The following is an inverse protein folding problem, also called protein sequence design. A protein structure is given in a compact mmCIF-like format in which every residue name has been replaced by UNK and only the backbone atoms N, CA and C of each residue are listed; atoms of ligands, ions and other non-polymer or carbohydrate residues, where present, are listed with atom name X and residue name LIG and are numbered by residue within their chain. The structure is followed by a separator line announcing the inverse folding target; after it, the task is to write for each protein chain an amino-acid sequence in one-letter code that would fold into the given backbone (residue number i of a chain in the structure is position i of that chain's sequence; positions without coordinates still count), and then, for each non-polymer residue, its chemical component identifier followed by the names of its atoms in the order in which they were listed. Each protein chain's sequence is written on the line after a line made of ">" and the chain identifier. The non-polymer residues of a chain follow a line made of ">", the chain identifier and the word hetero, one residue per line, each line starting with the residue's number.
data_IF_502224345676
#
_entry.id   IF_502224345676
#
_cell.length_a   1.000
_cell.length_b   1.000
_cell.length_c   1.000
_cell.angle_alpha   90.00
_cell.angle_beta   90.00
_cell.angle_gamma   90.00
#
_symmetry.space_group_name_H-M   'P 1'
#
loop_
_entity.id
_entity.type
_entity.pdbx_description
1 polymer ?
#
# COMPACT_ATOMS: atom_id res chain seq x y z
N UNK A 1 9.99 73.74 56.40
CA UNK A 1 10.92 72.79 57.70
C UNK A 1 9.71 71.90 56.94
N UNK A 2 10.03 70.83 56.10
CA UNK A 2 11.32 69.61 56.22
C UNK A 2 10.71 68.28 56.83
N UNK A 3 9.85 67.36 56.21
CA UNK A 3 9.73 66.09 56.05
C UNK A 3 9.57 65.63 55.31
N UNK A 4 9.71 64.93 54.36
CA UNK A 4 10.45 63.45 53.13
C UNK A 4 10.04 62.32 53.87
N UNK A 5 8.99 61.46 53.88
CA UNK A 5 8.72 60.16 53.70
C UNK A 5 8.39 59.06 52.84
N UNK A 6 9.39 58.38 52.90
CA UNK A 6 10.05 57.76 51.47
C UNK A 6 8.62 56.66 50.60
N UNK A 7 8.62 55.91 49.82
CA UNK A 7 7.71 55.41 49.04
C UNK A 7 7.96 53.96 49.25
N UNK A 8 6.18 53.39 49.51
CA UNK A 8 6.77 51.79 49.55
C UNK A 8 7.14 50.84 48.41
N UNK A 9 8.34 50.08 48.93
CA UNK A 9 8.66 49.12 47.74
C UNK A 9 7.68 47.76 48.04
N UNK A 10 7.55 47.45 46.66
CA UNK A 10 6.35 46.15 47.03
C UNK A 10 7.09 44.85 46.83
N UNK A 11 7.31 43.96 47.54
CA UNK A 11 8.31 42.72 48.01
C UNK A 11 7.61 41.66 46.23
N UNK A 12 9.16 41.23 46.47
CA UNK A 12 9.43 40.43 45.35
C UNK A 12 8.05 39.04 45.39
N UNK A 13 7.72 38.62 44.43
CA UNK A 13 6.58 37.63 44.33
C UNK A 13 7.70 36.18 44.27
N UNK A 14 7.85 35.47 44.30
CA UNK A 14 8.32 33.77 44.34
C UNK A 14 7.99 33.48 43.06
N UNK A 15 8.87 32.77 42.49
CA UNK A 15 8.70 31.95 41.69
C UNK A 15 8.50 30.70 41.59
N UNK A 16 7.23 30.47 42.59
CA UNK A 16 6.25 28.97 42.61
C UNK A 16 4.78 28.96 41.86
N UNK A 17 4.54 28.10 40.87
CA UNK A 17 3.33 28.06 40.57
C UNK A 17 3.19 28.21 38.98
N UNK A 18 3.78 27.46 37.76
CA UNK A 18 3.53 27.53 36.73
C UNK A 18 2.63 26.40 36.72
N UNK A 19 1.04 26.32 36.63
CA UNK A 19 0.64 25.79 36.52
C UNK A 19 0.01 25.40 34.66
N UNK A 20 0.71 24.07 34.38
CA UNK A 20 0.82 23.68 33.24
C UNK A 20 -0.70 23.63 32.79
N UNK A 21 -1.16 24.69 32.38
CA UNK A 21 -2.69 24.15 31.86
C UNK A 21 -2.66 23.94 30.16
N UNK A 22 -2.30 23.31 29.41
CA UNK A 22 -2.25 22.84 28.29
C UNK A 22 -2.89 21.01 28.15
N UNK A 23 -3.84 21.02 28.17
CA UNK A 23 -4.58 19.95 27.87
C UNK A 23 -5.90 20.53 27.18
N UNK A 24 -5.77 20.29 25.23
CA UNK A 24 -7.26 20.01 24.56
C UNK A 24 -7.08 20.66 23.22
N UNK A 25 -5.66 20.27 22.48
CA UNK A 25 -6.27 20.14 20.96
C UNK A 25 -5.23 19.47 20.01
N UNK A 26 -3.93 19.04 20.63
CA UNK A 26 -3.02 18.26 20.20
C UNK A 26 -3.36 16.40 19.69
N UNK A 27 -3.48 16.93 18.41
CA UNK A 27 -4.42 15.36 18.01
C UNK A 27 -3.15 13.86 18.38
N UNK A 28 -3.68 13.05 18.85
CA UNK A 28 -3.41 11.82 19.03
C UNK A 28 -2.35 11.15 18.64
N UNK A 29 -1.72 11.76 17.47
CA UNK A 29 -0.59 11.09 16.99
C UNK A 29 0.82 11.81 17.28
N UNK A 30 0.63 13.13 17.77
CA UNK A 30 2.04 13.92 18.45
C UNK A 30 3.34 13.29 19.08
N UNK A 31 3.08 12.28 19.66
CA UNK A 31 3.76 12.00 20.38
C UNK A 31 3.71 10.29 20.95
N UNK A 32 4.14 9.63 19.26
CA UNK A 32 4.34 8.10 19.29
C UNK A 32 5.75 8.13 19.58
N UNK A 33 6.71 8.21 20.95
CA UNK A 33 7.77 7.41 20.64
C UNK A 33 7.83 6.18 19.93
N UNK A 34 8.39 6.15 18.60
CA UNK A 34 8.94 5.15 17.95
C UNK A 34 9.38 4.19 18.53
N UNK A 35 9.22 3.64 19.80
CA UNK A 35 10.11 2.65 20.39
C UNK A 35 8.81 0.89 19.82
N UNK A 36 9.95 0.44 18.98
CA UNK A 36 9.26 -0.95 18.84
C UNK A 36 9.37 -1.86 19.88
N UNK A 37 10.15 -1.54 20.75
CA UNK A 37 10.18 -2.50 21.84
C UNK A 37 9.26 -1.69 23.25
N UNK A 38 9.03 -0.74 23.22
CA UNK A 38 7.63 -0.33 24.37
C UNK A 38 6.21 -1.39 24.53
N UNK A 39 5.22 -1.80 23.29
CA UNK A 39 4.44 -2.82 23.42
C UNK A 39 5.12 -4.20 23.64
N UNK A 40 6.12 -4.40 23.11
CA UNK A 40 6.55 -6.11 23.74
C UNK A 40 7.06 -5.83 25.20
N UNK A 41 7.73 -4.57 25.84
CA UNK A 41 7.78 -4.61 27.30
C UNK A 41 6.78 -4.88 28.13
N UNK A 42 5.36 -3.73 27.68
CA UNK A 42 3.95 -3.68 28.29
C UNK A 42 3.84 -4.80 28.46
N UNK A 43 3.63 -5.60 27.21
CA UNK A 43 3.29 -7.26 27.16
C UNK A 43 3.65 -8.08 28.11
N UNK A 44 5.44 -7.75 28.30
CA UNK A 44 5.96 -8.68 28.86
C UNK A 44 6.06 -8.61 30.58
N UNK A 45 5.92 -7.05 31.04
CA UNK A 45 5.45 -6.81 32.18
C UNK A 45 4.34 -6.55 33.03
N UNK A 46 3.58 -6.45 31.83
CA UNK A 46 1.87 -7.00 32.19
C UNK A 46 1.16 -6.03 32.14
N UNK A 47 1.92 -4.89 31.79
CA UNK A 47 1.12 -3.60 31.76
C UNK A 47 -0.38 -3.72 30.28
N UNK A 48 0.13 -4.14 29.63
CA UNK A 48 -0.64 -4.55 28.25
C UNK A 48 -0.83 -6.32 27.89
N UNK A 49 -2.24 -6.58 27.19
CA UNK A 49 -2.62 -7.44 26.97
C UNK A 49 -2.92 -7.48 25.59
N UNK A 50 -2.51 -9.04 24.87
CA UNK A 50 -2.79 -8.61 22.97
C UNK A 50 -3.97 -8.72 23.17
N UNK A 51 -5.07 -8.57 23.93
CA UNK A 51 -6.79 -8.18 23.59
C UNK A 51 -6.71 -6.53 23.93
N UNK A 52 -5.58 -5.60 24.03
CA UNK A 52 -5.58 -4.30 24.02
C UNK A 52 -4.98 -4.00 23.07
N UNK A 53 -4.13 -5.02 22.29
CA UNK A 53 -3.83 -3.99 20.92
C UNK A 53 -4.64 -4.39 19.70
N UNK A 54 -5.27 -6.08 19.72
CA UNK A 54 -6.65 -6.49 19.09
C UNK A 54 -7.73 -5.19 19.34
N UNK A 55 -8.40 -4.57 20.30
CA UNK A 55 -8.83 -3.65 20.81
C UNK A 55 -8.86 -2.44 19.84
N UNK A 56 -7.63 -1.77 19.81
CA UNK A 56 -6.99 -0.62 19.19
C UNK A 56 -7.06 -0.65 17.97
N UNK A 57 -7.01 -1.89 17.35
CA UNK A 57 -6.94 -2.15 15.70
C UNK A 57 -7.44 -1.69 15.26
N UNK A 58 -8.18 -0.89 13.86
CA UNK A 58 -9.57 -0.19 13.40
C UNK A 58 -10.00 -1.45 12.62
N UNK A 59 -11.10 -1.85 12.77
CA UNK A 59 -11.38 -3.09 12.25
C UNK A 59 -11.48 -2.68 10.71
N UNK A 60 -12.47 -3.91 9.63
CA UNK A 60 -12.35 -3.38 8.47
C UNK A 60 -13.80 -2.16 8.38
N UNK A 61 -13.45 -1.60 7.37
CA UNK A 61 -14.83 -0.54 7.49
C UNK A 61 -15.28 -0.38 5.87
N UNK A 62 -16.64 -0.32 5.79
CA UNK A 62 -17.71 -0.78 4.35
C UNK A 62 -16.72 0.45 3.37
N UNK A 63 -16.06 1.64 3.71
CA UNK A 63 -15.56 2.73 2.66
C UNK A 63 -14.20 1.70 2.20
N UNK A 64 -13.09 1.35 3.56
CA UNK A 64 -12.51 0.68 2.73
C UNK A 64 -12.62 -0.67 2.09
N UNK A 65 -13.49 -1.15 1.73
CA UNK A 65 -13.86 -2.64 1.24
C UNK A 65 -13.91 -2.19 -0.34
N UNK A 66 -14.92 -1.19 -0.31
CA UNK A 66 -15.50 -0.35 -1.48
C UNK A 66 -14.17 0.08 -2.66
N UNK A 67 -13.19 0.83 -1.56
CA UNK A 67 -11.69 1.39 -2.46
C UNK A 67 -11.10 0.32 -2.91
N UNK A 68 -10.78 -0.49 -1.84
CA UNK A 68 -10.07 -1.86 -2.58
C UNK A 68 -10.42 -2.82 -3.56
N UNK A 69 -12.12 -2.95 -3.29
CA UNK A 69 -12.76 -3.59 -4.49
C UNK A 69 -12.79 -2.85 -5.77
N UNK A 70 -12.83 -1.36 -5.59
CA UNK A 70 -12.82 -0.63 -6.87
C UNK A 70 -11.29 -0.53 -7.40
N UNK A 71 -10.09 -0.40 -6.27
CA UNK A 71 -9.05 -0.60 -6.98
C UNK A 71 -8.38 -2.18 -7.38
N UNK A 72 -8.77 -2.89 -7.33
CA UNK A 72 -8.48 -4.41 -7.76
C UNK A 72 -9.31 -4.82 -9.11
N UNK A 73 -10.85 -4.20 -9.27
CA UNK A 73 -11.35 -4.07 -10.49
C UNK A 73 -10.93 -3.04 -11.30
N UNK A 74 -10.81 -1.86 -11.01
CA UNK A 74 -10.36 -1.21 -12.21
C UNK A 74 -8.33 -1.62 -12.64
N UNK A 75 -7.80 -2.31 -11.63
CA UNK A 75 -6.53 -3.23 -12.56
C UNK A 75 -7.02 -4.01 -12.90
N UNK A 76 -7.68 -5.41 -12.43
CA UNK A 76 -8.28 -6.09 -13.59
C UNK A 76 -8.53 -5.52 -15.05
N UNK A 77 -9.82 -4.64 -15.20
CA UNK A 77 -10.23 -3.47 -16.37
C UNK A 77 -8.84 -3.09 -17.11
N UNK A 78 -7.99 -2.70 -16.43
CA UNK A 78 -6.76 -2.15 -17.28
C UNK A 78 -5.81 -3.15 -17.93
N UNK A 79 -5.68 -4.68 -16.98
CA UNK A 79 -4.59 -5.43 -17.12
C UNK A 79 -5.52 -6.10 -18.40
N UNK A 80 -6.95 -6.48 -18.28
CA UNK A 80 -7.71 -7.27 -19.41
C UNK A 80 -7.86 -6.27 -20.56
N UNK A 81 -8.47 -5.32 -20.56
CA UNK A 81 -8.75 -4.12 -21.82
C UNK A 81 -8.12 -3.61 -22.42
N UNK A 82 -6.53 -3.27 -21.50
CA UNK A 82 -5.84 -2.16 -22.07
C UNK A 82 -4.87 -2.45 -23.01
N UNK A 83 -4.86 -2.22 -24.36
CA UNK A 83 -3.86 -2.45 -25.31
C UNK A 83 -2.59 -1.98 -24.89
N UNK A 84 -1.37 -2.38 -24.88
CA UNK A 84 -0.36 -1.91 -24.96
C UNK A 84 -0.51 -0.63 -25.89
N UNK A 85 0.35 0.49 -26.14
CA UNK A 85 0.38 1.42 -27.21
C UNK A 85 1.82 1.84 -26.72
N UNK A 86 2.49 2.03 -25.70
CA UNK A 86 3.54 2.58 -25.07
C UNK A 86 4.58 1.88 -25.80
N UNK A 87 4.78 0.39 -26.55
CA UNK A 87 5.70 -0.01 -26.98
C UNK A 87 5.55 0.74 -28.64
N UNK A 88 4.36 1.46 -29.06
CA UNK A 88 4.63 2.00 -30.46
C UNK A 88 5.16 3.34 -30.28
N UNK A 89 5.39 3.83 -29.84
CA UNK A 89 6.48 5.38 -29.09
C UNK A 89 7.74 5.30 -28.52
N UNK A 90 7.76 4.19 -27.33
CA UNK A 90 8.66 4.66 -26.52
C UNK A 90 9.85 3.62 -27.50
N UNK A 91 10.91 4.41 -27.51
CA UNK A 91 12.11 3.42 -28.24
C UNK A 91 12.96 2.37 -26.92
N UNK A 92 12.71 1.40 -27.14
CA UNK A 92 13.54 0.48 -26.35
C UNK A 92 13.11 0.02 -25.36
N UNK A 93 11.46 0.44 -25.02
CA UNK A 93 10.54 -0.52 -24.09
C UNK A 93 9.80 -1.45 -24.88
N UNK A 94 9.92 -2.87 -24.61
CA UNK A 94 9.45 -4.35 -25.00
C UNK A 94 7.93 -4.06 -24.01
N UNK A 95 6.89 -3.82 -24.87
CA UNK A 95 5.38 -3.79 -24.41
C UNK A 95 4.53 -5.07 -25.43
N UNK A 96 3.64 -5.18 -25.19
CA UNK A 96 2.42 -5.66 -26.33
C UNK A 96 2.20 -7.34 -25.89
N UNK A 97 1.75 -7.71 -27.16
CA UNK A 97 1.98 -9.18 -27.01
C UNK A 97 2.87 -9.98 -27.11
N UNK A 98 3.62 -10.62 -26.07
CA UNK A 98 4.84 -11.12 -26.09
C UNK A 98 4.61 -12.96 -25.66
N UNK A 99 5.54 -13.67 -25.71
CA UNK A 99 5.87 -14.76 -25.35
C UNK A 99 6.79 -14.78 -24.09
N UNK A 100 6.13 -15.70 -23.16
CA UNK A 100 6.95 -16.38 -21.78
C UNK A 100 7.61 -17.10 -21.69
N UNK A 101 8.19 -17.46 -20.83
CA UNK A 101 9.04 -18.16 -20.85
C UNK A 101 8.40 -19.98 -20.79
N UNK A 102 8.87 -20.76 -21.20
CA UNK A 102 8.70 -22.42 -21.44
C UNK A 102 8.42 -22.75 -20.16
N UNK A 103 7.59 -23.42 -20.11
CA UNK A 103 6.76 -24.43 -18.46
C UNK A 103 7.67 -25.81 -18.44
N UNK A 104 7.52 -26.29 -17.33
CA UNK A 104 8.18 -27.75 -17.90
C UNK A 104 7.39 -28.82 -18.53
N UNK A 105 6.22 -28.48 -18.88
CA UNK A 105 4.78 -29.30 -20.05
C UNK A 105 5.40 -28.90 -21.45
N UNK A 106 6.61 -27.78 -21.44
CA UNK A 106 6.68 -27.50 -23.01
C UNK A 106 5.98 -26.24 -23.52
N UNK A 107 4.62 -25.75 -22.62
CA UNK A 107 4.00 -24.73 -23.07
C UNK A 107 4.83 -23.34 -23.33
N UNK A 108 4.12 -22.15 -23.90
CA UNK A 108 4.35 -20.84 -24.18
C UNK A 108 3.20 -20.46 -24.05
N UNK A 109 3.42 -19.65 -22.78
CA UNK A 109 2.05 -18.88 -22.62
C UNK A 109 2.60 -17.25 -22.96
N UNK A 110 1.32 -16.99 -24.02
CA UNK A 110 1.50 -15.18 -24.65
C UNK A 110 0.83 -14.47 -23.30
N UNK A 111 1.23 -13.40 -23.31
CA UNK A 111 1.06 -12.85 -22.26
C UNK A 111 1.28 -10.95 -22.82
N UNK A 112 0.13 -9.82 -22.60
CA UNK A 112 -0.27 -8.58 -22.81
C UNK A 112 0.89 -7.50 -21.76
N UNK A 113 1.57 -7.31 -22.15
CA UNK A 113 2.63 -6.23 -21.61
C UNK A 113 1.99 -5.25 -21.55
N UNK A 114 1.82 -4.59 -20.46
CA UNK A 114 0.59 -3.65 -20.84
C UNK A 114 1.24 -2.26 -18.91
N UNK A 115 1.74 -2.68 -18.37
CA UNK A 115 2.14 -2.45 -16.65
C UNK A 115 2.51 -1.21 -16.61
N UNK A 116 3.61 -0.82 -17.64
CA UNK A 116 3.83 0.64 -17.42
C UNK A 116 2.85 1.73 -18.02
N UNK A 117 2.12 1.46 -19.03
CA UNK A 117 0.65 2.20 -19.54
C UNK A 117 -0.37 2.02 -18.68
N UNK A 118 -0.68 1.17 -17.81
CA UNK A 118 -1.69 0.95 -16.49
C UNK A 118 -1.26 1.75 -15.41
N UNK A 119 0.15 1.43 -15.02
CA UNK A 119 0.78 2.78 -14.38
C UNK A 119 0.91 4.22 -14.36
N UNK A 120 0.88 4.74 -15.76
CA UNK A 120 1.11 5.71 -16.23
C UNK A 120 -0.30 6.35 -16.26
N UNK A 121 -1.34 5.70 -16.82
CA UNK A 121 -3.39 6.33 -16.44
C UNK A 121 -3.56 6.15 -15.18
N UNK A 122 -3.16 4.98 -14.10
CA UNK A 122 -3.08 5.07 -12.84
C UNK A 122 -2.85 6.47 -11.88
N UNK A 123 -1.49 6.70 -12.51
CA UNK A 123 -0.85 8.27 -11.69
C UNK A 123 -1.66 8.89 -12.25
N UNK A 124 -1.81 9.37 -13.84
CA UNK A 124 -2.43 10.52 -14.19
C UNK A 124 -3.62 10.87 -13.84
N UNK A 125 -3.94 9.72 -13.39
CA UNK A 125 -5.87 9.98 -13.19
C UNK A 125 -5.80 10.49 -11.34
N UNK A 126 -5.11 9.81 -10.72
CA UNK A 126 -4.64 10.26 -9.16
C UNK A 126 -4.01 11.44 -9.24
N UNK A 127 -2.95 11.87 -10.29
CA UNK A 127 -2.69 13.70 -10.15
C UNK A 127 -3.58 14.55 -10.51
N UNK A 128 -4.71 13.80 -11.92
CA UNK A 128 -5.97 14.99 -12.22
C UNK A 128 -7.09 15.26 -11.02
N UNK A 129 -7.14 14.18 -10.79
CA UNK A 129 -8.04 13.95 -8.89
C UNK A 129 -7.00 15.03 -8.08
N UNK A 130 -5.77 14.72 -7.64
CA UNK A 130 -5.48 15.38 -6.56
C UNK A 130 -5.46 17.50 -6.92
N UNK A 131 -5.53 17.75 -8.10
CA UNK A 131 -4.89 18.99 -8.52
C UNK A 131 -5.91 19.65 -9.37
N UNK A 132 -7.48 18.67 -10.02
CA UNK A 132 -8.09 19.24 -10.68
C UNK A 132 -9.76 18.88 -10.43
N UNK A 133 -9.97 17.38 -10.30
CA UNK A 133 -11.11 16.86 -10.22
C UNK A 133 -11.74 16.85 -8.54
N UNK A 134 -10.71 16.72 -7.73
CA UNK A 134 -11.27 16.61 -6.38
C UNK A 134 -12.46 15.70 -6.17
N UNK A 135 -12.40 14.68 -6.60
CA UNK A 135 -12.90 13.72 -6.52
C UNK A 135 -13.10 12.50 -5.10
N UNK A 136 -11.72 12.83 -4.70
CA UNK A 136 -11.11 11.85 -3.75
C UNK A 136 -10.16 12.65 -2.92
N UNK A 137 -9.65 12.33 -1.80
CA UNK A 137 -8.97 13.05 -0.92
C UNK A 137 -7.68 12.16 -1.64
N UNK A 138 -6.76 13.31 -1.81
CA UNK A 138 -5.33 12.58 -1.87
C UNK A 138 -4.61 11.51 -0.98
N UNK A 139 -4.95 11.94 0.14
CA UNK A 139 -4.72 11.27 1.47
C UNK A 139 -5.66 10.10 1.92
N UNK A 140 -6.46 10.09 1.20
CA UNK A 140 -7.65 8.63 1.14
C UNK A 140 -6.63 7.47 1.17
N UNK A 141 -5.54 6.75 0.96
CA UNK A 141 -4.73 5.27 1.10
C UNK A 141 -4.65 5.54 3.13
N UNK A 142 -3.65 6.76 2.99
CA UNK A 142 -3.29 7.05 4.68
C UNK A 142 -4.31 7.10 5.49
N UNK A 143 -5.79 7.65 5.38
CA UNK A 143 -6.43 7.57 6.36
C UNK A 143 -7.42 6.05 6.55
N UNK A 144 -6.86 5.44 5.77
CA UNK A 144 -7.76 4.26 5.68
C UNK A 144 -6.41 2.69 5.54
N UNK A 145 -5.19 2.91 6.01
CA UNK A 145 -4.37 2.16 6.29
C UNK A 145 -4.75 0.79 6.41
N UNK A 146 -4.76 0.85 7.96
CA UNK A 146 -5.01 -0.35 8.65
C UNK A 146 -6.52 -1.33 7.94
N UNK A 147 -7.48 -0.69 7.86
CA UNK A 147 -8.64 -1.10 7.18
C UNK A 147 -8.26 -1.65 5.34
N UNK A 148 -7.76 -1.31 4.57
CA UNK A 148 -6.77 -1.63 3.50
C UNK A 148 -5.65 -2.62 3.90
N UNK A 149 -4.98 -2.66 4.60
CA UNK A 149 -4.20 -3.97 4.72
C UNK A 149 -5.05 -5.24 4.80
N UNK A 150 -6.02 -5.18 6.02
CA UNK A 150 -7.15 -5.82 6.40
C UNK A 150 -7.63 -6.58 4.70
N UNK A 151 -7.77 -6.15 4.24
CA UNK A 151 -8.78 -6.06 2.61
C UNK A 151 -7.43 -6.86 2.04
N UNK A 152 -6.39 -6.31 1.70
CA UNK A 152 -5.15 -7.21 0.91
C UNK A 152 -5.18 -8.48 1.44
N UNK A 153 -4.65 -9.26 2.94
CA UNK A 153 -4.66 -10.30 3.45
C UNK A 153 -5.64 -11.14 3.16
N UNK A 154 -6.98 -10.79 3.58
CA UNK A 154 -8.08 -11.39 2.89
C UNK A 154 -8.04 -11.75 0.92
N UNK A 155 -7.97 -10.86 0.41
CA UNK A 155 -7.24 -11.16 -1.23
C UNK A 155 -6.58 -12.09 -1.17
N UNK A 156 -5.59 -12.17 -0.72
CA UNK A 156 -4.11 -12.84 -0.11
C UNK A 156 -4.40 -14.36 0.02
N UNK A 157 -5.32 -14.94 0.93
CA UNK A 157 -5.69 -15.92 1.27
C UNK A 157 -6.93 -16.30 0.05
N UNK A 158 -7.63 -15.68 0.07
CA UNK A 158 -8.82 -15.82 -0.93
C UNK A 158 -7.99 -16.44 -2.82
N UNK A 159 -7.20 -15.81 -2.60
CA UNK A 159 -6.48 -16.15 -4.07
C UNK A 159 -5.68 -16.96 -4.49
N UNK A 160 -4.85 -17.75 -2.80
CA UNK A 160 -4.13 -18.71 -2.62
C UNK A 160 -5.17 -20.02 -2.35
N UNK A 161 -6.30 -19.67 -1.88
CA UNK A 161 -7.29 -20.69 -1.95
C UNK A 161 -7.79 -21.40 -3.37
N UNK A 162 -8.41 -20.09 -4.11
CA UNK A 162 -8.97 -20.05 -5.70
C UNK A 162 -8.07 -20.75 -6.15
N UNK A 163 -6.54 -20.66 -6.01
CA UNK A 163 -5.60 -21.15 -7.13
C UNK A 163 -5.12 -22.63 -6.24
N UNK A 164 -5.54 -22.90 -4.95
CA UNK A 164 -5.40 -24.48 -4.91
C UNK A 164 -6.51 -25.15 -5.17
N UNK A 165 -7.90 -24.64 -5.32
CA UNK A 165 -9.29 -25.43 -5.62
C UNK A 165 -8.79 -25.51 -7.22
N UNK A 166 -8.45 -24.46 -7.58
CA UNK A 166 -8.66 -25.07 -9.29
C UNK A 166 -7.61 -26.01 -9.59
N UNK A 167 -6.03 -25.50 -9.07
CA UNK A 167 -5.50 -26.59 -9.16
C UNK A 167 -5.63 -28.24 -9.27
N UNK A 168 -6.10 -28.56 -7.91
CA UNK A 168 -6.97 -29.92 -8.33
C UNK A 168 -8.52 -30.17 -8.97
N UNK A 169 -9.12 -28.98 -9.19
CA UNK A 169 -10.57 -29.51 -10.02
C UNK A 169 -10.39 -28.90 -11.62
N UNK A 170 -9.51 -27.80 -11.79
CA UNK A 170 -9.86 -27.06 -13.12
C UNK A 170 -8.44 -26.58 -13.68
N UNK A 171 -7.08 -27.59 -13.57
CA UNK A 171 -5.89 -27.08 -14.07
C UNK A 171 -5.79 -26.32 -15.38
N UNK A 172 -5.09 -25.53 -15.75
CA UNK A 172 -5.13 -24.64 -16.92
C UNK A 172 -4.38 -25.66 -17.69
N UNK A 173 -3.24 -26.47 -17.48
CA UNK A 173 -2.22 -27.81 -18.12
C UNK A 173 -2.14 -28.86 -16.64
N UNK A 174 -2.60 -29.94 -16.84
CA UNK A 174 -2.54 -30.88 -15.68
C UNK A 174 -0.95 -31.24 -15.91
N UNK A 175 -0.31 -31.18 -16.89
CA UNK A 175 1.15 -31.48 -17.15
C UNK A 175 2.13 -30.76 -16.23
N UNK A 176 1.51 -29.14 -16.04
CA UNK A 176 2.20 -28.24 -15.33
C UNK A 176 1.59 -28.17 -13.47
N UNK A 177 1.07 -29.39 -13.14
CA UNK A 177 0.36 -29.12 -11.76
C UNK A 177 1.41 -30.48 -10.99
N UNK A 178 2.07 -29.73 -10.02
CA UNK A 178 2.66 -30.28 -9.04
C UNK A 178 2.22 -30.92 -7.46
N UNK A 179 1.99 -31.94 -7.39
CA UNK A 179 1.45 -32.39 -5.73
C UNK A 179 2.37 -33.09 -4.57
N UNK A 180 2.35 -32.52 -3.96
CA UNK A 180 3.50 -33.55 -3.64
C UNK A 180 2.83 -34.49 -1.80
N UNK A 181 1.42 -34.33 -2.07
CA UNK A 181 0.88 -35.44 -1.22
C UNK A 181 0.57 -34.57 0.41
N UNK A 182 1.46 -33.23 0.82
CA UNK A 182 1.29 -32.50 1.89
C UNK A 182 0.35 -31.34 1.42
N UNK A 183 -0.99 -31.61 1.87
CA UNK A 183 -1.76 -30.29 2.04
C UNK A 183 -1.07 -28.61 2.72
N UNK A 184 -0.42 -29.06 3.42
CA UNK A 184 -0.09 -27.13 3.72
C UNK A 184 0.93 -26.84 2.71
N UNK A 185 2.13 -27.88 2.21
CA UNK A 185 2.81 -27.61 1.24
C UNK A 185 2.37 -26.91 -0.20
N UNK A 186 1.11 -27.86 -0.96
CA UNK A 186 0.42 -27.35 -1.81
C UNK A 186 0.02 -26.12 -1.58
N UNK A 187 -0.72 -25.82 -0.08
CA UNK A 187 -1.08 -24.58 -0.24
C UNK A 187 -0.52 -23.02 -0.40
N UNK A 188 0.86 -24.05 0.22
CA UNK A 188 1.83 -22.66 0.37
C UNK A 188 2.60 -22.56 -1.10
N UNK A 189 2.87 -23.13 -1.48
CA UNK A 189 3.53 -23.30 -2.73
C UNK A 189 3.05 -22.75 -4.39
N UNK A 190 1.36 -23.35 -3.66
CA UNK A 190 0.51 -23.51 -5.08
C UNK A 190 1.19 -25.35 -6.11
N UNK A 191 -0.19 -25.41 -6.71
CA UNK A 191 -0.21 -26.77 -7.15
C UNK A 191 0.49 -25.81 -8.88
N UNK A 192 -0.37 -25.57 -9.14
CA UNK A 192 -0.46 -25.27 -10.34
C UNK A 192 0.83 -23.83 -10.92
N UNK A 193 1.46 -23.97 -12.01
CA UNK A 193 2.85 -23.89 -12.26
C UNK A 193 2.02 -21.98 -12.74
N UNK A 194 1.06 -21.85 -13.97
CA UNK A 194 0.37 -20.49 -14.11
C UNK A 194 -1.22 -20.72 -14.21
N UNK A 195 -1.68 -20.47 -12.98
CA UNK A 195 -2.84 -20.28 -12.98
C UNK A 195 -3.67 -19.32 -13.57
N UNK A 196 -4.34 -19.94 -14.44
CA UNK A 196 -4.48 -19.14 -15.59
C UNK A 196 -6.64 -19.09 -15.67
N UNK A 197 -7.40 -17.83 -15.86
CA UNK A 197 -8.74 -18.13 -16.32
C UNK A 197 -8.59 -17.16 -17.61
N UNK A 198 -9.26 -18.17 -18.58
CA UNK A 198 -8.89 -17.96 -20.47
C UNK A 198 -7.67 -18.75 -20.25
N UNK A 199 -7.70 -17.47 -21.81
CA UNK A 199 -6.17 -17.48 -22.43
C UNK A 199 -5.58 -16.51 -21.97
N UNK A 200 -6.11 -15.87 -21.15
CA UNK A 200 -5.33 -14.39 -21.54
C UNK A 200 -5.07 -14.05 -19.48
N UNK A 201 -6.00 -14.21 -18.79
CA UNK A 201 -5.63 -13.95 -17.80
C UNK A 201 -4.73 -14.56 -16.36
N UNK A 202 -3.60 -13.99 -16.04
CA UNK A 202 -2.82 -15.27 -15.39
C UNK A 202 -2.56 -14.22 -14.25
N UNK A 203 -2.72 -15.33 -13.51
CA UNK A 203 -2.56 -14.62 -11.75
C UNK A 203 -1.13 -14.05 -10.98
N UNK A 204 -0.75 -15.11 -11.69
CA UNK A 204 1.13 -14.69 -11.18
C UNK A 204 1.18 -13.16 -11.93
N UNK A 205 1.20 -13.48 -13.12
CA UNK A 205 1.54 -11.92 -13.93
C UNK A 205 0.83 -10.89 -12.99
N UNK A 206 -0.48 -10.75 -13.09
CA UNK A 206 -1.88 -10.09 -12.57
C UNK A 206 -1.04 -9.07 -10.96
N UNK A 207 -0.95 -10.54 -10.21
CA UNK A 207 -0.49 -10.16 -8.60
C UNK A 207 1.04 -9.39 -8.41
N UNK A 208 1.59 -9.69 -9.13
CA UNK A 208 2.85 -9.77 -9.31
C UNK A 208 3.27 -8.32 -9.61
N UNK A 209 2.40 -7.34 -10.39
CA UNK A 209 2.67 -6.27 -11.00
C UNK A 209 1.63 -5.40 -10.50
N UNK A 210 0.44 -6.08 -10.38
CA UNK A 210 -0.64 -4.83 -10.87
C UNK A 210 -1.62 -4.19 -9.50
N UNK A 211 -2.04 -4.92 -8.47
CA UNK A 211 -2.43 -4.45 -7.42
C UNK A 211 -1.17 -3.58 -6.31
N UNK A 212 -0.58 -4.53 -6.30
CA UNK A 212 0.14 -4.10 -5.59
C UNK A 212 1.95 -3.02 -6.04
N UNK A 213 2.33 -3.45 -7.18
CA UNK A 213 3.58 -2.62 -7.44
C UNK A 213 2.72 -1.32 -7.90
N UNK A 214 1.46 -1.19 -8.59
CA UNK A 214 0.82 -0.01 -8.59
C UNK A 214 0.58 0.80 -7.73
N UNK A 215 0.01 0.00 -7.17
CA UNK A 215 -0.43 0.64 -5.63
C UNK A 215 0.88 1.18 -4.43
N UNK A 216 1.81 0.72 -4.48
CA UNK A 216 3.07 1.12 -3.95
C UNK A 216 3.26 2.40 -3.91
N UNK A 217 3.45 3.47 -5.34
CA UNK A 217 3.49 4.73 -5.44
C UNK A 217 2.61 5.38 -5.45
N UNK A 218 1.21 4.63 -5.47
CA UNK A 218 -0.11 5.96 -4.66
C UNK A 218 0.36 5.95 -3.24
N UNK A 219 0.25 4.79 -2.58
CA UNK A 219 0.79 4.97 -1.18
C UNK A 219 1.78 5.63 -0.85
N UNK A 220 2.84 5.98 -1.45
CA UNK A 220 4.03 6.49 -1.21
C UNK A 220 3.09 8.44 -1.47
N UNK A 221 2.82 8.48 -2.48
CA UNK A 221 2.43 9.52 -2.39
C UNK A 221 0.95 10.30 -2.03
N UNK A 222 0.02 8.83 -1.56
CA UNK A 222 -1.12 9.64 -0.14
C UNK A 222 -0.23 10.11 1.25
N UNK A 223 0.69 8.90 1.42
CA UNK A 223 1.62 9.80 2.87
C UNK A 223 2.14 10.97 2.79
N UNK A 224 2.76 11.45 1.31
CA UNK A 224 3.50 13.07 1.27
C UNK A 224 2.73 13.58 1.24
N UNK A 225 1.15 13.40 0.56
CA UNK A 225 0.16 13.93 0.67
C UNK A 225 -0.21 14.74 2.01
N UNK A 226 0.03 13.23 3.44
CA UNK A 226 -0.63 13.37 4.52
C UNK A 226 0.35 14.41 5.41
N UNK A 227 2.00 14.13 4.99
CA UNK A 227 2.38 14.75 5.66
C UNK A 227 3.07 16.30 5.33
N UNK A 228 2.46 16.59 3.67
CA UNK A 228 1.93 18.06 3.41
C UNK A 228 1.11 18.58 4.26
N UNK A 229 -0.11 17.83 4.67
CA UNK A 229 -1.60 18.26 5.35
C UNK A 229 -1.45 18.88 6.95
N UNK A 230 -0.69 17.50 7.22
CA UNK A 230 -0.55 17.61 9.25
C UNK A 230 0.71 18.53 9.17
N UNK A 231 1.66 19.15 8.29
CA UNK A 231 3.05 19.56 8.69
C UNK A 231 3.13 21.20 7.48
N UNK A 232 1.95 21.41 6.60
CA UNK A 232 2.07 22.35 5.60
C UNK A 232 3.30 22.12 4.75
N UNK A 233 4.44 20.84 4.69
CA UNK A 233 5.48 21.01 3.63
C UNK A 233 6.03 19.95 3.39
N UNK A 234 6.21 19.10 2.51
CA UNK A 234 7.10 17.67 2.35
C UNK A 234 8.36 17.76 2.37
N UNK A 235 8.71 16.87 3.54
CA UNK A 235 10.35 17.13 3.74
C UNK A 235 11.12 16.75 2.48
N UNK A 236 12.04 17.06 2.45
CA UNK A 236 13.62 16.26 1.54
C UNK A 236 13.54 15.25 1.18
N UNK A 237 13.28 14.59 2.23
CA UNK A 237 13.54 12.84 2.84
C UNK A 237 12.47 12.01 2.02
N UNK A 238 11.19 12.71 2.04
CA UNK A 238 9.72 12.28 1.50
C UNK A 238 9.94 12.28 0.15
N UNK A 239 10.06 13.18 -0.17
CA UNK A 239 10.77 13.50 -1.92
C UNK A 239 11.29 12.85 -2.48
N UNK A 240 12.85 12.50 -1.65
CA UNK A 240 14.07 11.59 -2.01
C UNK A 240 12.94 9.90 -2.15
N UNK A 241 12.28 9.60 -0.81
CA UNK A 241 11.83 7.92 -0.74
C UNK A 241 11.00 8.01 -2.34
N UNK A 242 10.03 8.71 -2.39
CA UNK A 242 9.37 8.61 -3.86
C UNK A 242 10.16 8.82 -5.04
N UNK A 243 10.75 9.76 -4.67
CA UNK A 243 11.76 9.65 -6.39
C UNK A 243 12.19 7.95 -6.56
N UNK A 244 12.97 8.04 -5.33
CA UNK A 244 13.93 6.71 -5.53
C UNK A 244 12.93 5.16 -6.07
N UNK A 245 11.92 5.31 -4.80
CA UNK A 245 10.95 4.27 -5.43
C UNK A 245 10.03 4.44 -6.60
N UNK A 246 9.86 5.35 -7.01
CA UNK A 246 9.06 5.44 -8.23
C UNK A 246 10.02 5.21 -9.41
N UNK A 247 11.21 5.54 -9.38
CA UNK A 247 12.29 5.19 -10.65
C UNK A 247 12.37 3.19 -10.30
N UNK A 248 12.26 2.76 -9.29
CA UNK A 248 12.67 1.16 -9.38
C UNK A 248 11.10 0.84 -9.51
N UNK A 249 9.89 1.19 -9.76
CA UNK A 249 8.74 0.95 -9.99
C UNK A 249 8.39 0.73 -11.39
N UNK A 250 9.47 2.43 -12.18
CA UNK A 250 9.11 2.31 -13.58
C UNK A 250 9.83 1.84 -14.71
N UNK A 251 11.72 1.55 -13.70
CA UNK A 251 12.34 0.57 -14.19
C UNK A 251 11.34 -1.04 -14.09
N UNK A 252 10.90 -1.46 -13.09
CA UNK A 252 10.37 -2.62 -13.00
C UNK A 252 9.25 -2.67 -14.27
N UNK A 253 8.57 -1.87 -14.67
CA UNK A 253 7.83 -2.07 -15.37
C UNK A 253 8.31 -1.66 -16.86
N UNK A 254 9.26 -1.29 -17.06
CA UNK A 254 10.12 -0.71 -18.27
C UNK A 254 10.43 -2.28 -18.77
N UNK A 255 11.43 -2.90 -17.76
CA UNK A 255 11.45 -4.41 -18.11
C UNK A 255 10.77 -5.82 -18.05
N UNK A 256 8.93 -5.46 -17.37
CA UNK A 256 8.23 -6.10 -17.48
C UNK A 256 8.03 -7.79 -17.99
N UNK A 257 8.95 -7.95 -19.42
CA UNK A 257 8.83 -8.72 -20.19
C UNK A 257 10.15 -9.84 -19.27
N UNK A 258 10.99 -9.17 -18.11
CA UNK A 258 12.20 -10.20 -18.15
C UNK A 258 12.08 -10.52 -16.56
#
# INVERSE_FOLDING_TARGET
>A
MAAKSQPNIPKAKSLDGVTNDRTASQGQWGRACCALTGPVVDIVTGHARLSDIWAKTPPITRKAAQLYTLWVTFQVLLYTSLPDFCHKFLPGYVGGIQEGAVTPAGVVNKYQINGLQAWLLTHLLWFANAHLLSWFSPTIIFDNWIPLLWCANILGYAVSTFAMVKGYFFPTSARDCKFTGNFFYNYMMGIEFNPRIGKWFDFKLFFNGRPGIVAWTLINLSFAAKQRELHGHVTNAMVLVNVLQAIYVIDFFWNETW
#
